data_IF_944050449939
#
_entry.id   IF_944050449939
#
_cell.length_a   1.000
_cell.length_b   1.000
_cell.length_c   1.000
_cell.angle_alpha   90.00
_cell.angle_beta   90.00
_cell.angle_gamma   90.00
#
_symmetry.space_group_name_H-M   'P 1'
#
loop_
_entity.id
_entity.type
_entity.pdbx_description
1 polymer ?
#
# COMPACT_ATOMS: atom_id res chain seq x y z
N UNK A 1 7.91 8.07 -18.73
CA UNK A 1 6.66 9.17 -18.43
C UNK A 1 6.54 10.60 -18.02
N UNK A 2 8.11 10.67 -17.86
CA UNK A 2 8.38 11.88 -17.30
C UNK A 2 8.39 13.09 -17.84
N UNK A 3 8.10 13.30 -18.98
CA UNK A 3 8.06 13.82 -20.58
C UNK A 3 7.10 15.38 -20.58
N UNK A 4 5.60 15.39 -19.97
CA UNK A 4 5.25 16.09 -20.41
C UNK A 4 4.28 16.42 -18.65
N UNK A 5 4.63 16.22 -17.13
CA UNK A 5 4.98 16.69 -16.23
C UNK A 5 5.19 18.20 -15.87
N UNK A 6 3.96 19.43 -15.71
CA UNK A 6 4.38 19.97 -15.18
C UNK A 6 5.58 20.23 -13.95
N UNK A 7 6.50 21.36 -13.73
CA UNK A 7 7.53 21.88 -12.46
C UNK A 7 6.49 21.37 -11.31
N UNK A 8 5.69 21.64 -11.24
CA UNK A 8 5.09 21.29 -9.36
C UNK A 8 4.91 20.18 -9.64
N UNK A 9 4.38 18.99 -10.77
CA UNK A 9 3.99 17.25 -10.67
C UNK A 9 5.12 17.11 -10.51
N UNK A 10 6.16 17.62 -10.97
CA UNK A 10 7.65 16.49 -11.31
C UNK A 10 8.27 16.65 -10.01
N UNK A 11 8.17 18.10 -8.69
CA UNK A 11 8.38 17.97 -7.55
C UNK A 11 7.09 17.38 -6.72
N UNK A 12 6.16 16.76 -7.11
CA UNK A 12 5.23 15.85 -5.81
C UNK A 12 5.87 14.42 -6.37
N UNK A 13 6.23 14.12 -7.55
CA UNK A 13 6.95 12.68 -7.88
C UNK A 13 7.88 12.86 -7.10
N UNK A 14 9.12 14.13 -7.45
CA UNK A 14 10.45 13.77 -6.58
C UNK A 14 10.37 13.57 -5.25
N UNK A 15 9.09 14.25 -4.62
CA UNK A 15 9.57 14.19 -2.89
C UNK A 15 8.84 12.77 -2.82
N UNK A 16 7.74 12.28 -3.51
CA UNK A 16 7.05 11.45 -3.29
C UNK A 16 8.26 9.76 -3.12
N UNK A 17 9.13 9.91 -4.22
CA UNK A 17 9.75 9.20 -4.21
C UNK A 17 11.16 9.27 -3.20
N UNK A 18 11.53 10.52 -2.93
CA UNK A 18 12.56 10.50 -1.65
C UNK A 18 11.53 10.08 -0.30
N UNK A 19 10.26 10.35 -0.18
CA UNK A 19 9.36 9.77 0.51
C UNK A 19 9.91 8.03 0.88
N UNK A 20 9.90 7.76 -0.17
CA UNK A 20 8.91 5.87 -0.19
C UNK A 20 10.68 5.67 -0.19
N UNK A 21 11.80 6.19 -0.48
CA UNK A 21 13.33 6.03 -0.49
C UNK A 21 13.98 6.11 1.31
N UNK A 22 13.39 6.80 1.97
CA UNK A 22 13.37 7.15 3.15
C UNK A 22 12.66 5.60 4.48
N UNK A 23 11.13 5.49 3.76
CA UNK A 23 10.92 4.79 4.58
C UNK A 23 11.22 3.40 4.28
N UNK A 24 11.51 2.50 2.77
CA UNK A 24 12.14 1.49 2.65
C UNK A 24 13.95 1.63 3.01
N UNK A 25 14.17 2.26 3.27
CA UNK A 25 16.03 1.93 4.14
C UNK A 25 15.59 2.58 5.39
N UNK A 26 14.58 2.71 6.16
CA UNK A 26 13.76 3.19 7.87
C UNK A 26 14.37 3.80 8.07
N UNK A 27 14.56 5.40 7.54
CA UNK A 27 15.10 6.31 7.99
C UNK A 27 13.75 7.46 8.02
N UNK A 28 13.37 8.01 9.43
CA UNK A 28 12.31 7.72 10.01
C UNK A 28 12.01 9.22 9.93
N UNK A 29 13.79 9.90 10.37
CA UNK A 29 13.67 11.53 10.25
C UNK A 29 13.70 12.23 8.52
N UNK A 30 14.03 11.47 7.67
CA UNK A 30 14.10 11.66 6.65
C UNK A 30 12.21 11.78 6.42
N UNK A 31 11.98 10.26 6.42
CA UNK A 31 10.45 10.31 5.80
C UNK A 31 9.37 10.93 7.02
N UNK A 32 9.88 11.55 7.65
CA UNK A 32 8.79 12.84 8.59
C UNK A 32 9.15 14.18 8.15
N UNK A 33 10.48 13.99 7.63
CA UNK A 33 10.63 15.40 6.78
C UNK A 33 10.32 15.68 5.55
N UNK A 34 9.72 14.88 4.91
CA UNK A 34 8.81 14.86 4.04
C UNK A 34 7.32 15.12 4.04
N UNK A 35 6.91 15.21 5.10
CA UNK A 35 5.27 15.19 5.52
C UNK A 35 5.03 16.44 5.84
N UNK A 36 3.84 17.08 5.76
CA UNK A 36 3.35 18.41 6.72
C UNK A 36 3.20 18.35 7.52
N UNK A 37 2.63 19.37 8.44
CA UNK A 37 2.73 19.69 9.96
C UNK A 37 1.76 19.01 10.74
N UNK A 38 0.61 18.69 9.96
CA UNK A 38 -0.67 17.94 10.20
C UNK A 38 -0.99 16.67 9.44
N UNK A 39 -0.27 15.76 9.33
CA UNK A 39 0.19 14.56 8.31
C UNK A 39 -1.26 13.38 8.39
N UNK A 40 -1.48 12.65 8.03
CA UNK A 40 -2.73 11.53 8.09
C UNK A 40 -1.86 10.47 7.51
N UNK A 41 -2.26 9.05 7.92
CA UNK A 41 -1.80 7.79 7.28
C UNK A 41 -3.18 6.93 7.50
N UNK A 42 -3.42 6.29 6.62
CA UNK A 42 -4.16 5.41 6.91
C UNK A 42 -4.54 4.08 5.92
N UNK A 43 -4.25 3.02 6.56
CA UNK A 43 -4.35 1.73 5.63
C UNK A 43 -5.55 1.10 5.99
N UNK A 44 -6.42 1.46 5.04
CA UNK A 44 -8.27 1.81 5.33
C UNK A 44 -8.63 0.48 5.79
N UNK A 45 -8.32 -1.30 5.06
CA UNK A 45 -8.98 -2.32 5.34
C UNK A 45 -8.41 -2.80 7.01
N UNK A 46 -7.79 -1.85 7.54
CA UNK A 46 -7.55 -2.72 8.80
C UNK A 46 -7.39 -1.18 9.83
N UNK A 47 -7.88 0.05 9.72
CA UNK A 47 -7.57 1.34 10.30
C UNK A 47 -6.46 1.34 11.00
N UNK A 48 -5.71 1.46 10.33
CA UNK A 48 -3.93 1.14 10.93
C UNK A 48 -3.07 2.71 10.53
N UNK A 49 -2.60 3.36 10.90
CA UNK A 49 -2.34 5.05 10.83
C UNK A 49 -1.96 5.43 12.08
N UNK A 50 -1.71 6.85 11.58
CA UNK A 50 -1.88 7.65 12.83
C UNK A 50 -2.05 8.95 11.97
N UNK A 51 -2.24 10.26 12.59
CA UNK A 51 -2.86 11.29 12.96
C UNK A 51 -1.72 12.44 12.98
N UNK A 52 -1.71 13.78 13.00
CA UNK A 52 -0.94 14.51 13.43
C UNK A 52 0.82 13.93 13.10
N UNK A 53 1.50 15.14 13.55
CA UNK A 53 2.74 14.79 13.24
C UNK A 53 3.52 13.58 14.08
N UNK A 54 2.81 14.04 15.44
CA UNK A 54 3.44 12.89 16.74
C UNK A 54 2.41 11.24 16.41
N UNK A 55 1.51 11.27 16.09
CA UNK A 55 0.67 10.22 15.45
C UNK A 55 1.36 9.36 14.32
N UNK A 56 1.55 10.05 13.33
CA UNK A 56 2.08 9.20 12.25
C UNK A 56 3.85 9.08 12.38
N UNK A 57 4.72 9.68 13.67
CA UNK A 57 5.79 9.48 13.92
C UNK A 57 5.76 8.16 14.24
N UNK A 58 4.97 8.10 15.76
CA UNK A 58 5.16 7.14 16.38
C UNK A 58 4.14 5.67 15.56
N UNK A 59 3.67 5.77 14.92
CA UNK A 59 3.21 4.56 13.84
C UNK A 59 4.14 4.13 13.05
N UNK A 60 4.93 4.89 12.33
CA UNK A 60 6.07 4.55 11.62
C UNK A 60 7.24 3.91 12.28
N UNK A 61 7.78 4.33 13.27
CA UNK A 61 8.55 4.19 14.14
C UNK A 61 8.10 2.51 15.02
N UNK A 62 6.78 2.59 15.15
CA UNK A 62 6.10 0.95 15.78
C UNK A 62 6.31 0.18 14.77
N UNK A 63 5.70 0.70 13.69
CA UNK A 63 4.97 -0.99 12.84
C UNK A 63 5.40 -0.55 10.97
N UNK A 64 6.09 -0.03 10.97
CA UNK A 64 6.60 0.23 9.53
C UNK A 64 8.11 0.46 9.29
N UNK A 65 8.66 1.04 9.76
CA UNK A 65 10.65 1.53 9.37
C UNK A 65 11.11 0.54 9.82
N UNK A 66 11.62 -0.23 9.06
CA UNK A 66 12.36 -1.52 9.16
C UNK A 66 11.59 -2.76 9.50
N UNK A 67 9.87 -2.59 9.14
CA UNK A 67 9.01 -4.21 9.23
C UNK A 67 8.10 -3.69 8.08
N UNK A 68 8.56 -3.25 7.14
CA UNK A 68 7.69 -2.99 6.04
C UNK A 68 7.31 -4.22 4.96
N UNK A 69 8.32 -4.82 5.01
CA UNK A 69 7.58 -6.35 4.17
C UNK A 69 8.84 -7.35 4.51
N UNK A 70 8.40 -8.63 4.18
CA UNK A 70 9.65 -9.74 4.49
C UNK A 70 10.36 -9.66 2.83
N UNK A 71 11.63 -10.49 3.43
CA UNK A 71 12.64 -10.17 2.30
C UNK A 71 12.60 -10.58 0.76
N UNK A 72 10.99 -11.59 0.81
CA UNK A 72 11.29 -12.01 -0.76
C UNK A 72 9.77 -11.09 -1.17
N UNK A 73 9.49 -9.52 -0.67
CA UNK A 73 8.52 -8.75 -1.29
C UNK A 73 9.22 -8.44 -2.30
N UNK A 74 8.18 -8.39 -3.79
CA UNK A 74 8.14 -7.68 -5.17
C UNK A 74 6.64 -6.82 -5.11
N UNK A 75 6.89 -5.68 -5.67
CA UNK A 75 6.07 -4.65 -5.86
C UNK A 75 6.32 -4.36 -7.67
N UNK A 76 4.97 -4.65 -7.89
CA UNK A 76 5.31 -4.30 -9.59
C UNK A 76 3.89 -3.01 -9.87
N UNK A 77 4.70 -2.46 -9.84
CA UNK A 77 3.75 -0.68 -10.48
C UNK A 77 3.16 -0.90 -11.69
N UNK A 78 1.34 -1.07 -11.79
CA UNK A 78 0.75 -1.12 -12.77
C UNK A 78 0.78 0.26 -13.53
N UNK A 79 -0.09 0.97 -12.43
CA UNK A 79 -0.42 2.53 -13.05
C UNK A 79 -0.14 3.94 -12.20
N UNK A 80 -0.22 4.78 -12.63
CA UNK A 80 0.09 6.32 -12.14
C UNK A 80 -0.26 7.02 -12.31
N UNK A 81 -1.21 7.91 -11.45
CA UNK A 81 -2.18 8.80 -12.10
C UNK A 81 -1.37 10.09 -10.74
N UNK A 82 -0.65 11.64 -12.15
CA UNK A 82 -0.31 12.47 -11.31
C UNK A 82 -1.47 14.13 -11.36
N UNK A 83 -2.29 14.02 -10.26
CA UNK A 83 -3.06 15.32 -10.35
C UNK A 83 -2.66 16.34 -10.34
N UNK A 84 -2.82 17.41 -9.67
CA UNK A 84 -2.47 18.54 -8.96
C UNK A 84 -2.27 18.60 -7.19
N UNK A 85 -2.63 17.78 -7.04
CA UNK A 85 -2.72 17.81 -5.21
C UNK A 85 -2.72 16.44 -4.65
N UNK A 86 -2.50 15.55 -5.69
CA UNK A 86 -2.21 14.11 -5.33
C UNK A 86 -1.69 12.95 -6.39
N UNK A 87 -1.17 11.87 -5.97
CA UNK A 87 -0.27 11.11 -6.42
C UNK A 87 -1.01 10.28 -6.18
N UNK A 88 -1.97 8.80 -7.32
CA UNK A 88 -2.68 7.77 -7.27
C UNK A 88 -1.39 6.72 -7.63
N UNK A 89 -1.18 5.80 -6.93
CA UNK A 89 -0.23 4.52 -7.65
C UNK A 89 -1.04 3.36 -7.87
N UNK A 90 -1.21 2.35 -8.56
CA UNK A 90 -1.70 1.26 -8.64
C UNK A 90 -0.71 0.17 -8.73
N UNK A 91 -0.57 -0.64 -7.36
CA UNK A 91 0.94 -1.83 -7.47
C UNK A 91 0.14 -3.38 -7.33
N UNK A 92 0.99 -4.08 -8.02
CA UNK A 92 0.68 -5.59 -7.34
C UNK A 92 1.83 -5.86 -6.06
N UNK A 93 1.27 -6.27 -4.87
CA UNK A 93 2.92 -7.13 -3.95
C UNK A 93 2.56 -8.58 -3.75
N UNK A 94 3.66 -8.91 -3.88
CA UNK A 94 3.37 -10.57 -3.66
C UNK A 94 4.54 -10.49 -2.24
N UNK A 95 4.36 -11.35 -1.27
CA UNK A 95 5.87 -11.71 -0.76
C UNK A 95 5.22 -12.99 0.21
N UNK A 96 6.07 -13.78 1.12
CA UNK A 96 5.73 -15.16 1.77
C UNK A 96 5.78 -14.22 2.96
N UNK A 97 4.38 -14.72 3.90
CA UNK A 97 4.19 -14.06 5.27
C UNK A 97 4.71 -14.99 6.71
N UNK A 98 6.37 -14.16 6.31
CA UNK A 98 7.51 -15.02 7.01
C UNK A 98 7.97 -13.69 8.46
N UNK A 99 7.45 -13.23 8.54
CA UNK A 99 7.55 -12.13 9.16
C UNK A 99 6.35 -11.39 10.11
N UNK A 100 5.91 -10.98 10.99
CA UNK A 100 4.44 -9.69 11.42
C UNK A 100 4.50 -8.60 10.16
N UNK A 101 3.06 -8.27 9.99
CA UNK A 101 2.98 -7.40 9.22
C UNK A 101 2.11 -5.85 9.41
N UNK A 102 2.08 -5.48 10.53
CA UNK A 102 1.48 -5.15 11.61
C UNK A 102 0.33 -3.87 11.04
N UNK A 103 0.86 -3.23 9.75
CA UNK A 103 -0.12 -2.57 8.86
C UNK A 103 -1.35 -3.38 8.28
N UNK A 104 -0.67 -4.30 7.83
CA UNK A 104 -1.41 -5.15 6.68
C UNK A 104 -2.46 -6.60 7.48
N UNK A 105 -1.67 -6.66 8.04
CA UNK A 105 -2.27 -7.97 8.89
C UNK A 105 -2.10 -8.03 10.65
N UNK A 106 -2.29 -6.94 11.14
CA UNK A 106 -2.24 -6.50 12.45
C UNK A 106 -2.98 -8.35 12.99
N UNK A 107 -1.65 -8.49 14.43
CA UNK A 107 -1.59 -9.54 15.55
C UNK A 107 -1.70 -10.91 14.77
N UNK A 108 -1.61 -11.02 13.38
CA UNK A 108 -0.95 -12.51 13.19
C UNK A 108 0.40 -12.61 12.85
N UNK A 109 0.70 -13.90 13.44
CA UNK A 109 2.16 -14.12 13.61
C UNK A 109 2.25 -14.89 12.41
N UNK A 110 3.48 -15.06 11.54
CA UNK A 110 3.97 -15.52 10.40
C UNK A 110 3.22 -17.09 10.18
N UNK A 111 2.41 -16.91 9.00
CA UNK A 111 1.71 -18.28 8.36
C UNK A 111 2.64 -18.64 7.40
N UNK A 112 3.34 -18.43 7.16
CA UNK A 112 4.53 -18.80 5.64
C UNK A 112 3.72 -19.00 4.50
N UNK A 113 2.12 -18.53 4.14
CA UNK A 113 1.87 -18.48 2.92
C UNK A 113 2.32 -17.55 2.08
N UNK A 114 1.97 -17.79 0.82
CA UNK A 114 2.28 -16.38 -0.15
C UNK A 114 0.70 -15.58 -0.01
N UNK A 115 1.21 -14.22 -0.51
CA UNK A 115 -0.10 -13.42 -0.67
C UNK A 115 0.53 -12.61 -1.84
N UNK A 116 -0.44 -12.72 -2.93
CA UNK A 116 -0.51 -11.64 -3.77
C UNK A 116 -1.94 -10.96 -3.53
N UNK A 117 -1.75 -9.02 -3.96
CA UNK A 117 -2.62 -8.35 -3.33
C UNK A 117 -2.44 -7.06 -4.70
N UNK A 118 -3.42 -6.53 -5.28
CA UNK A 118 -3.74 -5.09 -6.05
C UNK A 118 -3.90 -4.50 -4.74
N UNK A 119 -2.91 -3.24 -4.77
CA UNK A 119 -3.07 -2.22 -3.77
C UNK A 119 -3.09 -0.81 -4.76
N UNK A 120 -3.79 0.01 -3.67
CA UNK A 120 -4.20 1.59 -4.56
C UNK A 120 -3.56 2.05 -3.51
N UNK A 121 -2.30 3.11 -3.89
CA UNK A 121 -2.25 4.40 -2.62
C UNK A 121 -2.22 5.54 -3.15
N UNK A 122 -2.65 5.99 -2.25
CA UNK A 122 -3.35 7.74 -2.80
C UNK A 122 -2.41 8.33 -2.10
N UNK A 123 -1.81 9.46 -2.72
CA UNK A 123 -1.08 10.40 -2.08
C UNK A 123 -1.15 11.99 -1.75
N UNK A 124 -1.71 12.34 -0.75
CA UNK A 124 -2.05 13.77 -1.20
C UNK A 124 -0.72 14.55 -1.03
N UNK A 125 -1.10 15.73 -1.31
CA UNK A 125 0.36 16.91 -1.50
C UNK A 125 -0.58 18.19 -0.73
N UNK A 126 -0.53 19.01 -0.05
CA UNK A 126 -0.44 20.23 0.45
C UNK A 126 0.70 21.46 0.94
N UNK A 127 1.24 22.42 0.35
CA UNK A 127 1.91 23.39 0.49
C UNK A 127 3.63 22.50 0.50
N UNK A 128 3.20 21.61 -0.67
CA UNK A 128 4.98 21.08 -1.45
C UNK A 128 5.58 20.24 -0.43
N UNK A 129 4.33 19.62 0.70
CA UNK A 129 4.50 18.33 1.38
C UNK A 129 3.56 17.31 1.77
N UNK A 130 3.78 15.84 1.80
CA UNK A 130 2.87 14.89 1.88
C UNK A 130 2.20 15.23 2.64
N UNK A 131 0.72 15.49 2.67
CA UNK A 131 -0.81 15.70 3.44
C UNK A 131 -1.06 14.29 4.18
N UNK A 132 -1.08 13.48 3.28
CA UNK A 132 -1.83 12.89 3.60
C UNK A 132 -1.54 10.81 2.38
N UNK A 133 -1.56 9.73 3.50
CA UNK A 133 -1.59 8.68 2.54
C UNK A 133 -2.67 8.00 3.15
N UNK A 134 -3.40 7.14 2.32
CA UNK A 134 -4.93 6.44 2.21
C UNK A 134 -4.25 4.99 1.03
N UNK A 135 -4.07 4.00 1.75
CA UNK A 135 -3.99 2.71 1.38
C UNK A 135 -5.17 1.23 1.16
N UNK A 136 -5.56 1.23 0.22
CA UNK A 136 -6.47 0.41 -0.07
C UNK A 136 -6.24 -0.97 -0.13
N UNK A 137 -6.67 -1.85 -0.38
CA UNK A 137 -6.38 -3.32 -0.92
C UNK A 137 -8.00 -4.20 -0.03
N UNK A 138 -7.96 -5.36 -0.64
CA UNK A 138 -9.01 -6.42 -0.31
C UNK A 138 -8.51 -7.07 0.80
N UNK A 139 -9.31 -6.81 1.92
CA UNK A 139 -8.43 -7.68 3.54
C UNK A 139 -9.04 -9.32 3.27
N UNK A 140 -10.13 -9.56 2.36
CA UNK A 140 -10.84 -10.88 2.68
C UNK A 140 -9.90 -11.21 1.69
N UNK A 141 -9.60 -11.18 0.13
CA UNK A 141 -8.49 -11.97 -0.30
C UNK A 141 -7.35 -12.05 0.51
N UNK A 142 -6.51 -11.01 1.28
CA UNK A 142 -5.28 -11.32 2.15
C UNK A 142 -5.74 -12.56 3.12
N UNK A 143 -6.77 -12.46 3.69
CA UNK A 143 -7.34 -13.54 5.24
C UNK A 143 -7.31 -14.83 4.40
N UNK A 144 -8.10 -15.22 3.28
CA UNK A 144 -8.51 -15.61 2.46
C UNK A 144 -7.15 -16.74 1.88
N UNK A 145 -5.64 -15.89 1.44
CA UNK A 145 -4.70 -16.47 0.72
C UNK A 145 -3.91 -17.49 2.23
N UNK A 146 -3.95 -16.44 3.39
CA UNK A 146 -3.39 -16.89 4.11
C UNK A 146 -3.82 -18.23 5.39
N UNK A 147 -5.23 -18.14 4.89
CA UNK A 147 -5.97 -19.49 5.22
C UNK A 147 -6.99 -18.98 6.83
N UNK A 148 -7.51 -17.69 6.73
CA UNK A 148 -7.70 -16.99 8.05
C UNK A 148 -9.13 -17.05 7.73
N UNK A 149 -9.36 -17.13 6.75
CA UNK A 149 -10.80 -16.90 6.13
C UNK A 149 -11.21 -18.14 5.05
N UNK A 150 -12.26 -18.71 5.11
CA UNK A 150 -12.70 -19.97 4.40
C UNK A 150 -13.77 -19.02 2.77
N UNK A 151 -13.08 -19.29 1.93
CA UNK A 151 -13.59 -18.77 1.12
C UNK A 151 -15.10 -19.28 0.72
N UNK A 152 -15.16 -20.62 0.96
CA UNK A 152 -15.80 -21.18 0.71
C UNK A 152 -17.29 -20.91 0.42
N UNK A 153 -18.07 -20.47 -0.80
CA UNK A 153 -19.86 -19.85 -0.98
C UNK A 153 -19.99 -18.37 -0.59
N UNK A 154 -18.25 -17.82 -0.63
CA UNK A 154 -18.20 -16.43 -0.34
C UNK A 154 -18.43 -15.95 -1.88
N UNK A 155 -18.21 -14.27 -1.64
CA UNK A 155 -18.07 -13.50 -3.18
C UNK A 155 -16.36 -13.07 -2.92
N UNK A 156 -15.48 -13.94 -2.95
CA UNK A 156 -13.91 -13.31 -2.03
C UNK A 156 -12.85 -14.11 -3.20
N UNK A 157 -12.45 -13.38 -3.85
CA UNK A 157 -11.18 -13.92 -4.59
C UNK A 157 -10.04 -13.61 -3.93
N UNK A 158 -9.21 -14.93 -4.03
CA UNK A 158 -7.59 -15.25 -3.67
C UNK A 158 -6.71 -14.14 -4.14
N UNK A 159 -5.42 -15.01 -5.05
CA UNK A 159 -4.30 -14.07 -5.71
C UNK A 159 -4.53 -13.65 -7.06
N UNK A 160 -5.55 -14.58 -7.72
CA UNK A 160 -6.52 -14.33 -8.70
C UNK A 160 -6.52 -13.18 -9.18
N UNK A 161 -7.03 -12.24 -8.00
CA UNK A 161 -7.76 -10.89 -8.74
C UNK A 161 -6.36 -10.12 -8.81
N UNK A 162 -5.25 -10.36 -8.17
CA UNK A 162 -4.01 -9.27 -8.48
C UNK A 162 -3.43 -10.04 -9.81
N UNK A 163 -3.82 -11.09 -10.15
CA UNK A 163 -3.33 -11.73 -11.52
C UNK A 163 -4.09 -10.79 -12.27
N UNK A 164 -5.28 -10.37 -12.53
CA UNK A 164 -5.81 -10.17 -13.07
C UNK A 164 -5.92 -8.96 -13.63
N UNK A 165 -5.70 -8.27 -12.47
CA UNK A 165 -4.79 -6.89 -12.63
C UNK A 165 -3.32 -6.94 -13.58
N UNK A 166 -2.06 -7.62 -13.33
CA UNK A 166 -1.22 -7.84 -14.21
C UNK A 166 -1.84 -8.69 -15.50
N UNK A 167 -2.74 -9.27 -15.66
CA UNK A 167 -3.27 -9.89 -17.13
C UNK A 167 -4.80 -9.70 -17.12
N UNK A 168 -5.28 -8.56 -18.01
CA UNK A 168 -6.24 -8.60 -18.24
C UNK A 168 -7.59 -9.87 -18.88
N UNK A 169 -6.57 -10.41 -19.52
CA UNK A 169 -6.91 -11.66 -20.02
C UNK A 169 -7.65 -12.41 -19.69
N UNK A 170 -6.90 -13.00 -18.39
CA UNK A 170 -7.29 -14.24 -17.31
C UNK A 170 -8.83 -14.01 -17.05
N UNK A 171 -9.33 -15.18 -17.63
CA UNK A 171 -10.99 -15.89 -17.09
C UNK A 171 -11.63 -14.58 -15.89
N UNK A 172 -12.30 -14.05 -16.31
CA UNK A 172 -13.41 -13.86 -14.98
C UNK A 172 -14.06 -14.59 -14.49
N UNK A 173 -14.69 -14.17 -12.82
CA UNK A 173 -15.19 -14.88 -12.27
C UNK A 173 -16.64 -15.47 -13.18
N UNK A 174 -17.25 -16.20 -12.96
CA UNK A 174 -18.80 -16.78 -13.69
C UNK A 174 -19.62 -16.36 -12.45
N UNK A 175 -20.43 -14.78 -13.13
CA UNK A 175 -21.45 -15.10 -11.93
C UNK A 175 -22.83 -15.89 -12.46
N UNK A 176 -23.35 -16.38 -11.44
CA UNK A 176 -24.83 -17.46 -11.89
C UNK A 176 -26.01 -16.60 -11.94
N UNK A 177 -26.93 -16.60 -13.10
CA UNK A 177 -28.20 -16.01 -12.45
C UNK A 177 -29.19 -16.76 -11.64
N UNK A 178 -29.40 -16.06 -10.40
CA UNK A 178 -30.64 -16.54 -9.56
C UNK A 178 -31.84 -16.85 -9.61
#
# INVERSE_FOLDING_TARGET
MRENLTTHQQKMVELFEQHMDAELNGDLDTTMATMSDDPHLNHVPVMAGGVGKQGVRQFYRDHLVGKFFPPDVQITKISSTIGNHQIVEELVISFTHTTPIDFLIPDVPPTGKPVEIAVVVIVGFKDNKISHEHIYWDQASVLSQIGLLDPTNLPVCGAESAHKVLDPKMPSRIIKIL
#
